data_IF_990597764808
#
_entry.id   IF_990597764808
#
_cell.length_a   1.000
_cell.length_b   1.000
_cell.length_c   1.000
_cell.angle_alpha   90.00
_cell.angle_beta   90.00
_cell.angle_gamma   90.00
#
_symmetry.space_group_name_H-M   'P 1'
#
loop_
_entity.id
_entity.type
_entity.pdbx_description
1 polymer ?
#
# COMPACT_ATOMS: atom_id res chain seq x y z
N UNK A 1 2.66 1.61 2.33
CA UNK A 1 2.45 0.41 1.33
C UNK A 1 1.34 0.23 1.09
N UNK A 2 1.14 0.43 -0.47
CA UNK A 2 -0.20 0.25 -1.33
C UNK A 2 -0.61 -1.12 -0.66
N UNK A 3 0.50 -2.57 -1.00
CA UNK A 3 0.27 -3.79 -0.70
C UNK A 3 1.80 -4.63 -0.28
N UNK A 4 1.73 -5.25 0.69
CA UNK A 4 2.74 -6.36 1.00
C UNK A 4 2.12 -7.68 0.96
N UNK A 5 2.51 -8.42 0.12
CA UNK A 5 2.47 -9.78 0.18
C UNK A 5 3.60 -10.48 1.04
N UNK A 6 3.35 -11.09 2.07
CA UNK A 6 4.50 -11.12 2.95
C UNK A 6 3.83 -13.13 3.33
N UNK A 7 5.26 -13.49 2.85
CA UNK A 7 5.34 -14.86 3.11
C UNK A 7 6.14 -14.88 4.73
N UNK A 8 5.77 -15.19 5.66
CA UNK A 8 5.95 -15.61 7.09
C UNK A 8 6.12 -17.26 7.31
N UNK A 9 7.98 -17.60 7.51
CA UNK A 9 7.80 -18.59 7.85
C UNK A 9 8.05 -20.02 6.61
N UNK A 10 8.09 -20.93 7.00
CA UNK A 10 7.90 -22.60 6.45
C UNK A 10 6.04 -22.25 5.87
N UNK A 11 5.46 -21.18 6.17
CA UNK A 11 3.76 -21.88 5.31
C UNK A 11 3.80 -20.67 4.09
N UNK A 12 4.13 -21.50 3.48
CA UNK A 12 3.65 -20.63 1.58
C UNK A 12 2.44 -21.04 1.73
N UNK A 13 1.29 -21.42 2.74
CA UNK A 13 0.01 -20.83 2.59
C UNK A 13 -0.57 -19.72 2.88
N UNK A 14 -0.03 -18.35 3.41
CA UNK A 14 -0.28 -17.42 3.75
C UNK A 14 0.06 -16.23 2.28
N UNK A 15 0.10 -16.92 1.30
CA UNK A 15 0.11 -15.80 -0.14
C UNK A 15 -1.62 -15.12 -0.91
N UNK A 16 -2.48 -15.46 0.44
CA UNK A 16 -4.03 -15.27 0.20
C UNK A 16 -4.02 -14.04 0.83
N UNK A 17 -3.11 -13.41 1.88
CA UNK A 17 -3.09 -12.42 2.66
C UNK A 17 -2.56 -11.40 2.38
N UNK A 18 -2.98 -9.77 2.03
CA UNK A 18 -2.05 -9.13 1.72
C UNK A 18 -2.10 -8.02 3.11
N UNK A 19 -1.16 -7.19 3.55
CA UNK A 19 -1.11 -6.22 4.15
C UNK A 19 -1.37 -5.10 3.73
N UNK A 20 -1.68 -4.27 3.92
CA UNK A 20 -1.43 -2.52 3.83
C UNK A 20 -1.65 -1.40 4.66
N UNK A 21 -0.26 -0.86 4.72
CA UNK A 21 0.70 -0.14 6.04
C UNK A 21 0.46 1.14 5.58
N UNK A 22 0.64 2.17 6.66
CA UNK A 22 0.68 3.26 6.24
C UNK A 22 1.90 3.03 7.47
N UNK A 23 3.24 4.21 6.91
CA UNK A 23 4.34 4.48 7.79
C UNK A 23 4.46 5.73 7.61
N UNK A 24 4.67 7.11 8.80
CA UNK A 24 4.53 8.23 8.86
C UNK A 24 5.01 8.60 10.27
N UNK A 25 6.01 9.42 9.85
CA UNK A 25 6.85 10.22 11.24
C UNK A 25 5.91 11.82 11.37
N UNK A 26 5.78 12.01 12.85
CA UNK A 26 5.39 13.51 13.06
C UNK A 26 6.48 14.61 13.05
N UNK A 27 7.84 14.26 12.80
CA UNK A 27 8.95 14.37 12.69
C UNK A 27 9.80 15.37 11.71
N UNK A 28 10.11 16.14 11.32
CA UNK A 28 10.64 16.48 9.88
C UNK A 28 12.02 16.24 10.04
N UNK A 29 12.62 16.08 11.82
CA UNK A 29 13.88 15.81 11.59
C UNK A 29 14.75 14.70 10.77
N UNK A 30 15.74 14.25 10.06
CA UNK A 30 16.50 13.15 9.55
C UNK A 30 16.71 12.26 10.40
N UNK A 31 16.36 10.85 10.32
CA UNK A 31 16.96 10.00 11.50
C UNK A 31 15.83 10.42 12.59
N UNK A 32 15.05 10.91 12.93
CA UNK A 32 14.56 10.80 14.11
C UNK A 32 13.09 9.72 14.38
N UNK A 33 13.46 8.66 14.31
CA UNK A 33 12.43 7.69 14.70
C UNK A 33 11.26 7.77 15.73
N UNK A 34 12.01 8.81 16.88
CA UNK A 34 11.04 8.46 18.22
C UNK A 34 9.58 9.04 17.45
N UNK A 35 9.10 10.01 16.80
CA UNK A 35 7.56 10.07 16.10
C UNK A 35 7.37 8.67 15.03
N UNK A 36 7.94 7.93 14.76
CA UNK A 36 7.59 7.02 13.78
C UNK A 36 6.11 6.47 14.09
N UNK A 37 5.50 5.95 13.61
CA UNK A 37 3.98 5.40 13.67
C UNK A 37 3.92 4.68 12.52
N UNK A 38 2.93 3.20 12.52
CA UNK A 38 2.31 2.61 11.29
C UNK A 38 1.03 2.54 12.22
N UNK A 39 0.15 2.53 11.03
CA UNK A 39 -0.88 2.30 10.92
C UNK A 39 -1.01 0.97 9.74
N UNK A 40 -1.59 -0.20 9.68
CA UNK A 40 -2.46 -1.32 9.00
C UNK A 40 -3.10 -2.25 9.28
N UNK A 41 -3.66 -2.44 8.29
CA UNK A 41 -4.64 -3.77 8.02
C UNK A 41 -4.11 -4.82 7.41
N UNK A 42 -4.87 -5.92 7.30
CA UNK A 42 -4.79 -7.05 6.58
C UNK A 42 -5.88 -6.99 5.48
N UNK A 43 -5.93 -8.14 4.52
CA UNK A 43 -7.24 -8.63 3.62
C UNK A 43 -7.18 -9.69 3.38
N UNK A 44 -7.53 -10.63 3.60
CA UNK A 44 -7.63 -11.85 3.00
C UNK A 44 -9.74 -12.22 1.73
N UNK A 45 -8.95 -12.35 0.63
CA UNK A 45 -9.87 -12.41 -0.55
C UNK A 45 -10.63 -13.80 -0.29
N UNK A 46 -11.22 -14.31 -1.28
CA UNK A 46 -11.53 -15.50 -1.54
C UNK A 46 -10.61 -15.99 -2.73
N UNK A 47 -9.72 -17.01 -2.44
CA UNK A 47 -8.38 -17.50 -3.41
C UNK A 47 -7.00 -16.61 -3.44
N UNK A 48 -5.86 -17.21 -4.16
CA UNK A 48 -4.85 -16.84 -4.09
C UNK A 48 -4.46 -15.61 -4.88
N UNK A 49 -3.69 -14.45 -4.16
CA UNK A 49 -3.22 -13.26 -4.72
C UNK A 49 -2.28 -13.17 -5.54
N UNK A 50 -0.95 -14.58 -5.37
CA UNK A 50 -0.48 -14.82 -6.20
C UNK A 50 -0.40 -15.71 -7.37
N UNK A 51 -1.50 -16.06 -7.99
CA UNK A 51 -1.86 -17.09 -8.93
C UNK A 51 -2.07 -16.23 -10.31
N UNK A 52 -2.97 -15.10 -10.20
CA UNK A 52 -3.41 -14.17 -11.16
C UNK A 52 -2.76 -12.35 -10.94
N UNK A 53 -2.82 -11.68 -11.68
CA UNK A 53 -2.37 -10.60 -11.84
C UNK A 53 -3.90 -9.96 -10.89
N UNK A 54 -3.58 -9.09 -10.13
CA UNK A 54 -4.01 -7.89 -8.88
C UNK A 54 -4.30 -6.64 -9.18
N UNK A 55 -5.35 -5.80 -9.23
CA UNK A 55 -5.15 -4.51 -9.14
C UNK A 55 -5.60 -4.07 -7.75
N UNK A 56 -3.92 -3.27 -7.62
CA UNK A 56 -4.03 -2.79 -6.10
C UNK A 56 -3.87 -1.24 -6.47
N UNK A 57 -4.46 -0.43 -5.53
CA UNK A 57 -4.74 0.92 -5.57
C UNK A 57 -5.01 1.32 -4.48
N UNK A 58 -4.97 2.52 -4.62
CA UNK A 58 -4.99 3.77 -3.22
C UNK A 58 -5.55 4.98 -4.40
N UNK A 59 -6.33 5.79 -3.35
CA UNK A 59 -7.11 6.72 -3.49
C UNK A 59 -6.38 7.62 -2.27
N UNK A 60 -5.78 8.59 -2.35
CA UNK A 60 -5.49 9.50 -1.20
C UNK A 60 -6.33 10.83 -1.67
N UNK A 61 -6.86 11.46 -0.67
CA UNK A 61 -7.85 12.66 -0.55
C UNK A 61 -7.11 13.39 0.64
N UNK A 62 -8.13 14.34 0.40
CA UNK A 62 -8.15 15.45 1.80
C UNK A 62 -7.97 15.03 2.88
N UNK A 63 -8.97 14.66 3.13
CA UNK A 63 -9.53 13.88 4.23
C UNK A 63 -9.48 12.24 4.43
N UNK A 64 -9.24 11.83 3.44
CA UNK A 64 -9.20 10.36 3.36
C UNK A 64 -7.90 9.72 2.81
N UNK A 65 -7.98 8.30 2.78
CA UNK A 65 -7.12 7.49 2.11
C UNK A 65 -7.44 6.09 2.33
N UNK A 66 -7.72 5.38 0.86
CA UNK A 66 -8.98 3.99 0.80
C UNK A 66 -7.57 3.74 -0.25
N UNK A 67 -7.45 1.95 0.66
CA UNK A 67 -6.96 1.32 -0.06
C UNK A 67 -7.89 0.25 -1.05
N UNK A 68 -7.73 0.04 -2.34
CA UNK A 68 -8.31 -1.02 -3.06
C UNK A 68 -7.79 -2.25 -3.47
N UNK A 69 -8.11 -3.54 -3.63
CA UNK A 69 -7.91 -4.71 -4.26
C UNK A 69 -9.40 -4.85 -5.18
N UNK A 70 -8.77 -4.94 -6.67
CA UNK A 70 -9.27 -5.36 -7.58
C UNK A 70 -10.81 -4.45 -7.67
N UNK A 71 -10.76 -3.48 -7.10
CA UNK A 71 -11.84 -2.32 -7.37
C UNK A 71 -12.60 -2.17 -6.20
N UNK A 72 -12.43 -2.82 -5.00
CA UNK A 72 -13.18 -3.18 -3.69
C UNK A 72 -12.31 -1.85 -3.30
N UNK A 73 -12.68 -1.87 -2.23
CA UNK A 73 -12.48 -0.90 -1.04
C UNK A 73 -12.73 -1.69 0.11
N UNK A 74 -11.28 -2.00 0.60
CA UNK A 74 -10.50 -2.85 1.37
C UNK A 74 -10.18 -2.38 3.02
N UNK A 75 -9.66 -0.92 2.91
CA UNK A 75 -9.71 -0.54 4.21
C UNK A 75 -9.65 1.25 4.14
N UNK A 76 -10.28 2.23 4.66
CA UNK A 76 -10.26 3.57 5.18
C UNK A 76 -9.52 3.99 6.09
N UNK A 77 -8.65 4.93 6.00
CA UNK A 77 -7.93 5.66 6.48
C UNK A 77 -8.57 7.44 6.88
N UNK A 78 -8.96 8.14 7.99
CA UNK A 78 -9.55 8.77 8.24
C UNK A 78 -8.87 9.70 9.40
N UNK A 79 -7.67 9.11 10.08
CA UNK A 79 -6.51 9.88 10.60
C UNK A 79 -6.13 10.87 10.51
N UNK A 80 -6.27 12.12 10.89
CA UNK A 80 -6.11 13.44 10.25
C UNK A 80 -4.14 13.40 10.47
N UNK A 81 -3.25 13.05 11.58
CA UNK A 81 -2.50 13.28 12.24
C UNK A 81 -1.25 12.55 10.98
N UNK A 82 -1.72 11.26 10.70
CA UNK A 82 -1.46 10.45 9.10
C UNK A 82 -1.43 11.11 8.22
N UNK A 83 -2.71 11.61 8.13
CA UNK A 83 -2.82 12.77 6.42
C UNK A 83 -2.26 14.06 6.48
N UNK A 84 -2.01 14.76 7.60
CA UNK A 84 -1.25 15.61 7.56
C UNK A 84 0.36 15.49 7.73
N UNK A 85 0.82 14.38 8.26
CA UNK A 85 2.04 13.80 7.58
C UNK A 85 2.05 13.31 6.53
N UNK A 86 1.52 12.46 5.84
CA UNK A 86 1.44 12.69 4.33
C UNK A 86 1.55 14.18 3.35
N UNK A 87 1.00 15.16 3.89
CA UNK A 87 0.41 15.99 2.60
C UNK A 87 2.07 17.02 3.04
N UNK A 88 2.29 17.15 4.38
CA UNK A 88 3.84 17.36 4.60
C UNK A 88 5.33 16.74 4.08
N UNK A 89 5.05 15.46 3.76
CA UNK A 89 5.76 14.30 3.44
C UNK A 89 6.14 14.16 1.68
N UNK A 90 5.02 14.90 1.25
CA UNK A 90 5.00 15.10 -0.44
C UNK A 90 6.27 15.64 -0.94
N UNK A 91 7.17 15.06 -1.90
CA UNK A 91 6.48 13.92 -3.06
C UNK A 91 6.92 12.77 -2.35
N UNK A 92 5.74 12.03 -3.17
CA UNK A 92 6.26 10.64 -2.95
C UNK A 92 6.54 10.17 -4.22
N UNK A 93 7.21 8.73 -4.30
CA UNK A 93 7.25 7.61 -5.76
C UNK A 93 6.49 6.63 -5.36
N UNK A 94 7.06 6.05 -6.24
CA UNK A 94 6.35 4.63 -6.60
C UNK A 94 7.31 3.53 -6.19
N UNK A 95 7.59 2.35 -5.28
CA UNK A 95 8.41 1.59 -5.80
C UNK A 95 7.64 0.00 -5.63
N UNK A 96 8.49 -0.49 -6.01
CA UNK A 96 7.82 -2.04 -6.64
C UNK A 96 9.22 -3.14 -6.07
N UNK A 97 8.87 -4.06 -5.09
CA UNK A 97 10.30 -3.92 -4.41
C UNK A 97 9.98 -6.07 -4.65
N UNK A 98 10.88 -6.75 -4.92
CA UNK A 98 10.49 -8.02 -4.37
C UNK A 98 11.73 -8.27 -3.67
N UNK A 99 11.42 -9.11 -2.20
CA UNK A 99 12.82 -8.74 -1.39
C UNK A 99 12.55 -10.49 -1.02
N UNK A 100 13.68 -10.69 -1.04
CA UNK A 100 13.57 -11.86 -0.31
C UNK A 100 14.34 -11.76 1.69
N UNK A 101 13.80 -12.66 2.37
CA UNK A 101 13.46 -12.06 3.50
C UNK A 101 14.81 -11.58 4.24
N UNK A 102 14.68 -10.26 4.99
CA UNK A 102 15.60 -9.41 5.54
C UNK A 102 16.05 -10.16 6.96
N UNK A 103 15.99 -11.43 7.40
CA UNK A 103 15.99 -12.21 8.32
C UNK A 103 16.72 -13.33 7.93
N UNK A 104 17.50 -13.49 6.69
CA UNK A 104 18.79 -14.02 6.32
C UNK A 104 18.64 -15.74 6.82
N UNK A 105 17.11 -16.10 6.57
CA UNK A 105 16.79 -17.07 6.82
C UNK A 105 16.72 -17.87 4.93
N UNK A 106 16.47 -17.20 3.89
CA UNK A 106 16.64 -17.63 2.47
C UNK A 106 17.73 -18.27 2.29
N UNK A 107 17.55 -19.69 2.03
CA UNK A 107 17.87 -20.80 1.54
C UNK A 107 18.67 -20.88 0.10
N UNK A 108 19.84 -20.42 0.43
CA UNK A 108 21.06 -19.68 -0.79
C UNK A 108 21.48 -20.78 -1.75
N UNK A 109 21.26 -22.36 -1.26
CA UNK A 109 21.33 -23.43 -2.26
C UNK A 109 20.34 -23.50 -3.41
N UNK A 110 19.02 -22.78 -3.16
CA UNK A 110 18.31 -22.70 -4.27
C UNK A 110 17.75 -21.50 -5.17
N UNK A 111 18.02 -22.00 -6.38
CA UNK A 111 17.66 -21.27 -7.60
C UNK A 111 16.28 -20.59 -7.62
N UNK A 112 15.95 -19.03 -6.91
CA UNK A 112 15.24 -18.29 -7.26
C UNK A 112 15.01 -17.85 -8.69
N UNK A 113 14.12 -18.63 -9.08
CA UNK A 113 13.48 -17.71 -10.60
C UNK A 113 12.24 -17.56 -10.51
N UNK A 114 11.90 -16.62 -8.89
CA UNK A 114 10.83 -16.01 -9.29
C UNK A 114 10.53 -14.72 -9.76
N UNK A 115 9.89 -14.07 -10.22
CA UNK A 115 9.50 -12.63 -10.34
C UNK A 115 8.22 -11.71 -10.12
N UNK A 116 8.50 -10.37 -9.65
CA UNK A 116 6.91 -9.52 -9.60
C UNK A 116 6.92 -8.94 -11.14
N UNK A 117 5.97 -9.22 -11.42
CA UNK A 117 5.53 -9.30 -12.71
C UNK A 117 4.58 -8.01 -12.66
N UNK A 118 5.01 -6.83 -13.30
CA UNK A 118 4.19 -5.60 -12.82
C UNK A 118 3.43 -5.10 -14.31
N UNK A 119 2.44 -5.39 -15.09
CA UNK A 119 1.78 -5.29 -15.95
C UNK A 119 1.64 -3.72 -16.86
N UNK A 120 1.32 -2.86 -15.22
CA UNK A 120 0.82 -1.58 -15.72
C UNK A 120 0.83 -1.01 -14.56
N UNK A 121 1.11 0.54 -14.36
CA UNK A 121 1.36 1.30 -13.19
C UNK A 121 0.30 2.60 -13.96
N UNK A 122 -0.63 3.21 -13.45
CA UNK A 122 -1.67 4.79 -13.60
C UNK A 122 -1.37 5.20 -12.47
N UNK A 123 -1.28 6.37 -12.32
CA UNK A 123 -2.00 7.70 -11.67
C UNK A 123 -2.16 8.74 -11.85
N UNK A 124 -3.69 9.06 -11.45
CA UNK A 124 -4.46 9.85 -11.62
C UNK A 124 -4.46 11.00 -10.99
N UNK A 125 -4.37 12.57 -11.00
CA UNK A 125 -4.87 13.41 -10.80
C UNK A 125 -6.55 14.12 -10.47
N UNK A 126 -6.80 14.12 -9.64
CA UNK A 126 -8.71 15.10 -9.52
C UNK A 126 -7.98 16.23 -9.77
N UNK A 127 -8.55 17.02 -11.04
CA UNK A 127 -8.50 17.89 -11.40
C UNK A 127 -9.61 18.76 -10.37
N UNK A 128 -9.38 20.18 -9.67
CA UNK A 128 -10.37 20.84 -8.60
C UNK A 128 -11.88 21.04 -9.61
N UNK A 129 -11.59 20.86 -11.34
CA UNK A 129 -12.92 21.14 -11.49
C UNK A 129 -13.86 20.30 -11.86
N UNK A 130 -13.47 19.00 -10.99
CA UNK A 130 -14.58 18.10 -11.22
C UNK A 130 -15.54 17.51 -9.75
N UNK A 131 -15.29 18.74 -8.72
CA UNK A 131 -16.28 18.75 -7.79
C UNK A 131 -17.62 19.96 -7.53
N UNK A 132 -17.25 21.15 -8.65
CA UNK A 132 -18.83 21.74 -8.88
C UNK A 132 -20.08 21.74 -9.49
N UNK A 133 -19.87 20.66 -10.06
CA UNK A 133 -20.92 19.99 -11.34
C UNK A 133 -21.84 19.22 -10.48
N UNK A 134 -21.57 18.79 -9.32
CA UNK A 134 -22.84 17.74 -8.87
C UNK A 134 -22.99 18.69 -6.80
N UNK A 135 -23.30 19.75 -7.53
CA UNK A 135 -23.79 20.75 -6.56
C UNK A 135 -24.98 21.73 -6.63
N UNK A 136 -25.65 21.87 -8.31
CA UNK A 136 -26.34 22.32 -8.43
C UNK A 136 -27.54 21.45 -9.22
N UNK A 137 -28.38 21.06 -8.34
CA UNK A 137 -29.58 20.37 -8.48
C UNK A 137 -30.28 20.54 -7.86
N UNK A 138 -31.29 21.83 -7.54
CA UNK A 138 -32.48 21.90 -6.96
C UNK A 138 -33.40 21.01 -7.56
#
# INVERSE_FOLDING_TARGET
>A
DVVELIQRGDKRTESHVSTHNLHYSASTKPGDSSTYRRIGGEYEPEGELTEEFNIYGVEWRADTLIHYVNGQAIIKWVNETMLEAMREGAPFYLLLSLNIDHVGTADRSESWGEALVCDWVRVWDRSPEMNESAGSQN
#
